data_IF_120437432175
#
_entry.id   IF_120437432175
#
_cell.length_a   1.000
_cell.length_b   1.000
_cell.length_c   1.000
_cell.angle_alpha   90.00
_cell.angle_beta   90.00
_cell.angle_gamma   90.00
#
_symmetry.space_group_name_H-M   'P 1'
#
loop_
_entity.id
_entity.type
_entity.pdbx_description
1 polymer ?
#
# COMPACT_ATOMS: atom_id res chain seq x y z
N UNK A 1 -3.03 -17.71 7.58
CA UNK A 1 -3.15 -16.34 7.76
C UNK A 1 -2.96 -15.08 6.41
N UNK A 2 -3.51 -14.09 6.72
CA UNK A 2 -2.96 -13.02 5.66
C UNK A 2 -2.88 -11.81 6.75
N UNK A 3 -1.83 -11.03 5.50
CA UNK A 3 -1.21 -9.63 6.14
C UNK A 3 -1.52 -8.56 4.91
N UNK A 4 -1.82 -7.69 5.91
CA UNK A 4 -1.86 -6.76 5.48
C UNK A 4 -0.92 -5.69 5.02
N UNK A 5 -0.92 -4.50 4.32
CA UNK A 5 -0.07 -3.21 4.49
C UNK A 5 -0.88 -1.99 4.22
N UNK A 6 -0.84 -0.79 5.53
CA UNK A 6 -1.17 0.34 5.06
C UNK A 6 -0.77 1.12 5.72
N UNK A 7 -0.04 2.19 4.74
CA UNK A 7 1.55 3.30 4.60
C UNK A 7 0.45 4.58 4.21
N UNK A 8 1.53 5.52 4.59
CA UNK A 8 0.92 6.95 3.66
C UNK A 8 2.34 7.35 3.74
N UNK A 9 2.23 8.19 2.19
CA UNK A 9 3.52 8.78 1.65
C UNK A 9 3.58 10.30 1.57
N UNK A 10 4.27 10.88 1.74
CA UNK A 10 4.35 12.43 1.33
C UNK A 10 4.31 13.22 0.10
N UNK A 11 4.77 12.43 -0.49
CA UNK A 11 4.53 12.85 -2.05
C UNK A 11 2.90 12.48 -2.79
N UNK A 12 2.89 13.18 -3.74
CA UNK A 12 1.66 12.58 -4.50
C UNK A 12 2.08 11.26 -5.37
N UNK A 13 1.12 10.79 -5.46
CA UNK A 13 1.28 9.36 -6.23
C UNK A 13 2.07 9.30 -7.97
N UNK A 14 2.07 10.74 -8.39
CA UNK A 14 2.43 10.72 -9.90
C UNK A 14 4.20 10.54 -9.52
N UNK A 15 4.85 11.08 -8.38
CA UNK A 15 5.81 11.07 -8.04
C UNK A 15 6.53 9.40 -7.90
N UNK A 16 5.63 8.34 -7.73
CA UNK A 16 6.10 6.94 -7.22
C UNK A 16 5.56 5.91 -8.48
N UNK A 17 5.99 6.95 -10.05
CA UNK A 17 5.81 6.27 -10.91
C UNK A 17 7.72 5.60 -11.59
N UNK A 18 7.42 4.56 -12.74
CA UNK A 18 8.76 4.15 -13.00
C UNK A 18 9.39 5.90 -14.06
N UNK A 19 8.41 6.49 -14.50
CA UNK A 19 8.94 8.05 -14.99
C UNK A 19 9.06 8.96 -14.06
N UNK A 20 8.04 8.67 -13.02
CA UNK A 20 8.34 9.95 -11.45
C UNK A 20 9.61 9.56 -11.07
N UNK A 21 9.79 10.85 -10.01
CA UNK A 21 10.50 11.54 -9.08
C UNK A 21 11.70 10.45 -8.39
N UNK A 22 10.65 9.56 -8.07
CA UNK A 22 11.18 8.07 -7.11
C UNK A 22 11.98 7.42 -7.94
N UNK A 23 11.33 7.24 -9.23
CA UNK A 23 11.66 6.31 -10.44
C UNK A 23 11.54 4.48 -9.80
N UNK A 24 10.31 4.49 -9.23
CA UNK A 24 9.99 3.42 -8.42
C UNK A 24 8.75 3.71 -7.60
N UNK A 25 7.59 2.64 -8.07
CA UNK A 25 6.30 2.67 -7.02
C UNK A 25 6.35 2.42 -5.61
N UNK A 26 5.54 2.65 -4.68
CA UNK A 26 5.62 2.50 -3.53
C UNK A 26 5.79 0.90 -3.00
N UNK A 27 4.62 0.01 -4.41
CA UNK A 27 4.73 -1.29 -4.02
C UNK A 27 6.48 -1.96 -4.38
N UNK A 28 6.89 -1.43 -5.12
CA UNK A 28 8.34 -1.97 -5.78
C UNK A 28 9.45 -1.58 -4.30
N UNK A 29 8.82 -0.38 -3.72
CA UNK A 29 10.56 -0.11 -2.62
C UNK A 29 9.26 -1.17 -1.52
N UNK A 30 8.34 -1.26 -1.26
CA UNK A 30 7.57 -2.41 0.01
C UNK A 30 7.93 -3.51 -0.45
N UNK A 31 8.27 -3.92 -1.99
CA UNK A 31 9.09 -5.79 -2.06
C UNK A 31 9.92 -6.04 -0.60
N UNK A 32 10.86 -5.54 -0.47
CA UNK A 32 11.60 -6.07 0.57
C UNK A 32 10.80 -6.39 1.83
N UNK A 33 10.01 -6.36 2.48
CA UNK A 33 8.49 -6.13 3.22
C UNK A 33 7.81 -6.86 2.95
N UNK A 34 7.15 -6.57 1.50
CA UNK A 34 6.11 -7.59 1.41
C UNK A 34 6.73 -9.20 1.07
N UNK A 35 7.40 -9.46 0.75
CA UNK A 35 8.37 -10.38 -0.30
C UNK A 35 9.14 -10.96 1.08
N UNK A 36 10.16 -10.46 1.58
CA UNK A 36 11.04 -10.68 2.41
C UNK A 36 11.15 -10.96 3.90
N UNK A 37 9.61 -10.46 4.09
CA UNK A 37 9.48 -10.37 5.45
C UNK A 37 8.08 -11.29 5.42
N UNK A 38 6.99 -10.57 5.38
CA UNK A 38 5.63 -10.94 5.09
C UNK A 38 5.50 -13.05 4.59
N UNK A 39 5.75 -12.36 3.00
CA UNK A 39 5.41 -13.92 2.60
C UNK A 39 6.94 -15.31 2.82
N UNK A 40 7.60 -14.62 3.13
CA UNK A 40 8.50 -15.50 3.86
C UNK A 40 8.35 -15.90 5.50
N UNK A 41 7.57 -15.19 5.93
CA UNK A 41 7.21 -16.07 7.04
C UNK A 41 5.84 -16.73 7.06
N UNK A 42 5.36 -16.91 5.86
CA UNK A 42 4.07 -17.74 5.41
C UNK A 42 3.20 -16.89 5.68
N UNK A 43 2.70 -15.56 5.04
CA UNK A 43 1.47 -15.09 5.36
C UNK A 43 1.32 -15.17 3.60
N UNK A 44 -0.28 -15.00 3.32
CA UNK A 44 -1.23 -14.76 2.42
C UNK A 44 -1.21 -13.32 2.33
N UNK A 45 -0.07 -12.50 1.50
CA UNK A 45 0.18 -11.29 1.75
C UNK A 45 -0.77 -10.17 0.64
N UNK A 46 -1.52 -9.70 1.14
CA UNK A 46 -2.35 -8.67 0.41
C UNK A 46 -1.70 -7.72 0.00
N UNK A 47 -2.60 -7.35 -1.25
CA UNK A 47 -2.23 -5.81 -1.87
C UNK A 47 -1.90 -4.87 -0.86
N UNK A 48 -1.10 -4.01 -0.36
CA UNK A 48 -0.43 -2.86 0.40
C UNK A 48 -2.04 -1.64 -0.17
N UNK A 49 -2.12 -0.89 0.83
CA UNK A 49 -3.21 0.39 0.87
C UNK A 49 -1.78 1.44 0.59
N UNK A 50 -1.93 2.06 -0.07
CA UNK A 50 -0.84 3.54 0.22
C UNK A 50 -1.58 5.10 -0.05
N UNK A 51 -1.29 5.44 0.75
CA UNK A 51 -2.17 7.09 1.06
C UNK A 51 -1.18 7.63 0.92
N UNK A 52 -1.31 8.42 -0.26
CA UNK A 52 -0.46 9.53 -1.04
C UNK A 52 -0.82 11.03 -1.14
N UNK A 53 0.56 11.59 -0.76
CA UNK A 53 0.37 13.38 -0.88
C UNK A 53 -0.09 13.75 0.54
N UNK A 54 0.32 13.14 1.62
CA UNK A 54 -0.21 13.49 2.65
C UNK A 54 0.70 14.96 3.57
N UNK A 55 2.01 14.96 3.09
CA UNK A 55 2.44 16.11 3.74
C UNK A 55 1.68 17.03 3.16
N UNK A 56 0.75 17.41 2.43
CA UNK A 56 0.73 18.97 1.99
C UNK A 56 -1.32 18.63 1.49
N UNK A 57 -1.86 17.36 2.25
CA UNK A 57 -3.56 17.13 2.39
C UNK A 57 -3.58 17.87 3.51
N UNK A 58 -4.72 18.88 2.44
CA UNK A 58 -5.75 19.10 3.67
C UNK A 58 -6.91 18.24 4.97
N UNK A 59 -7.49 18.71 5.46
CA UNK A 59 -8.72 17.51 6.04
C UNK A 59 -9.33 17.41 5.43
N UNK A 60 -10.22 17.73 4.46
CA UNK A 60 -10.39 16.72 3.22
C UNK A 60 -9.88 16.11 2.45
N UNK A 61 -8.56 15.96 1.75
CA UNK A 61 -7.66 15.25 1.62
C UNK A 61 -7.57 13.71 2.48
N UNK A 62 -7.17 14.40 4.01
CA UNK A 62 -7.14 13.03 5.10
C UNK A 62 -8.39 12.28 4.82
N UNK A 63 -9.26 12.87 4.88
CA UNK A 63 -10.88 12.62 4.91
C UNK A 63 -11.07 11.38 3.68
N UNK A 64 -10.69 11.43 2.81
CA UNK A 64 -11.27 10.94 1.73
C UNK A 64 -10.25 9.74 1.66
N UNK A 65 -8.73 9.89 2.04
CA UNK A 65 -7.27 8.71 2.13
C UNK A 65 -8.34 7.51 3.58
N UNK A 66 -9.06 8.12 4.57
CA UNK A 66 -9.45 7.37 5.59
C UNK A 66 -10.54 6.91 5.26
N UNK A 67 -11.68 7.13 4.16
CA UNK A 67 -12.81 6.21 3.79
C UNK A 67 -12.25 5.48 2.69
N UNK A 68 -11.51 5.87 2.02
CA UNK A 68 -10.55 4.79 1.05
C UNK A 68 -10.25 3.66 1.88
N UNK A 69 -9.22 3.92 3.02
CA UNK A 69 -8.63 2.60 3.33
C UNK A 69 -9.86 1.77 4.33
N UNK A 70 -11.00 2.67 4.60
CA UNK A 70 -12.38 2.04 5.45
C UNK A 70 -12.81 1.19 4.49
N UNK A 71 -13.41 1.34 3.28
CA UNK A 71 -14.19 1.06 1.79
C UNK A 71 -13.19 -0.80 2.08
N UNK A 72 -11.70 -0.50 2.36
CA UNK A 72 -10.66 -1.79 1.97
C UNK A 72 -10.50 -2.90 2.77
N UNK A 73 -11.02 -2.33 4.20
CA UNK A 73 -10.64 -3.09 5.19
C UNK A 73 -12.10 -3.66 5.39
N UNK A 74 -12.85 -3.27 4.85
CA UNK A 74 -14.34 -3.39 5.32
C UNK A 74 -14.67 -4.75 3.96
N UNK A 75 -13.95 -4.83 3.15
CA UNK A 75 -13.91 -5.79 1.88
C UNK A 75 -12.59 -6.90 2.13
N UNK A 76 -11.53 -6.77 3.28
CA UNK A 76 -10.96 -7.41 3.45
C UNK A 76 -9.84 -9.23 3.05
N UNK A 77 -11.66 -9.55 2.83
CA UNK A 77 -11.31 -10.91 2.54
C UNK A 77 -11.40 -11.37 1.52
N UNK A 78 -11.80 -10.05 0.50
CA UNK A 78 -12.09 -10.16 -1.33
C UNK A 78 -10.87 -9.72 -1.56
N UNK A 79 -10.19 -9.04 -0.96
CA UNK A 79 -8.65 -8.42 -1.86
C UNK A 79 -7.99 -9.38 -2.54
N UNK A 80 -7.39 -9.06 -4.01
CA UNK A 80 -6.28 -10.23 -4.04
C UNK A 80 -5.25 -10.29 -3.65
N UNK A 81 -4.79 -11.81 -3.39
CA UNK A 81 -3.46 -11.88 -3.16
C UNK A 81 -2.15 -11.39 -3.80
N UNK A 82 -1.72 -10.20 -3.41
CA UNK A 82 -0.42 -9.48 -4.45
C UNK A 82 0.44 -10.55 -4.78
N UNK A 83 0.92 -11.28 -3.22
CA UNK A 83 1.92 -12.50 -3.83
C UNK A 83 1.90 -13.72 -2.82
N UNK A 84 2.58 -14.63 -3.67
CA UNK A 84 2.07 -15.81 -3.38
C UNK A 84 3.34 -16.36 -2.67
N UNK A 85 3.20 -17.29 -0.97
CA UNK A 85 4.03 -17.57 -0.52
C UNK A 85 4.69 -18.86 -1.12
N UNK A 86 5.73 -19.04 -0.75
CA UNK A 86 7.06 -19.94 -1.62
C UNK A 86 6.17 -21.82 -1.03
#
# INVERSE_FOLDING_TARGET
>A
KAAGVVVSVGDPENFYRPDGLHKATVQQMLYPLLHGTLAFCGFNVLEPFVAYGLTAANDFGIQEQLRDCSVRLSNIESNPRFIYKF
#
